data_IF_437521326413
#
_entry.id   IF_437521326413
#
_cell.length_a   1.000
_cell.length_b   1.000
_cell.length_c   1.000
_cell.angle_alpha   90.00
_cell.angle_beta   90.00
_cell.angle_gamma   90.00
#
_symmetry.space_group_name_H-M   'P 1'
#
loop_
_entity.id
_entity.type
_entity.pdbx_description
1 polymer ?
#
# COMPACT_ATOMS: atom_id res chain seq x y z
N UNK A 1 15.60 -4.08 1.17
CA UNK A 1 15.19 -2.76 1.57
C UNK A 1 14.10 -2.99 0.89
N UNK A 2 13.23 -1.67 1.83
CA UNK A 2 11.57 -1.66 1.28
C UNK A 2 11.76 -0.63 0.68
N UNK A 3 10.97 -0.26 -0.59
CA UNK A 3 10.35 1.67 -0.95
C UNK A 3 8.90 1.54 -0.68
N UNK A 4 8.44 2.92 -0.73
CA UNK A 4 7.18 3.44 -0.43
C UNK A 4 7.48 4.24 -1.76
N UNK A 5 6.21 4.75 -2.84
CA UNK A 5 5.86 5.32 -3.42
C UNK A 5 4.60 5.85 -2.83
N UNK A 6 4.39 7.13 -2.20
CA UNK A 6 3.04 7.81 -1.34
C UNK A 6 2.50 8.86 -2.07
N UNK A 7 1.48 8.82 -2.75
CA UNK A 7 1.15 9.94 -3.75
C UNK A 7 2.47 10.77 -4.52
N UNK A 8 3.43 9.91 -4.79
CA UNK A 8 4.86 10.45 -5.79
C UNK A 8 5.50 10.53 -4.86
N UNK A 9 5.67 10.78 -3.33
CA UNK A 9 6.68 11.01 -2.81
C UNK A 9 7.44 9.96 -2.35
N UNK A 10 8.73 9.66 -2.28
CA UNK A 10 9.13 8.02 -2.49
C UNK A 10 10.17 8.37 -0.68
N UNK A 11 9.87 6.78 -0.46
CA UNK A 11 10.47 6.97 0.73
C UNK A 11 11.33 5.72 1.01
N UNK A 12 12.48 5.42 1.64
CA UNK A 12 13.10 4.48 1.36
C UNK A 12 13.49 3.97 2.97
N UNK A 13 13.65 2.81 2.78
CA UNK A 13 13.87 1.64 4.10
C UNK A 13 12.79 1.92 5.38
N UNK A 14 12.51 0.75 6.09
CA UNK A 14 11.21 0.55 7.35
C UNK A 14 11.35 1.86 7.78
N UNK A 15 12.71 2.29 8.52
CA UNK A 15 12.18 3.42 8.95
C UNK A 15 11.73 4.54 8.64
N UNK A 16 12.07 5.35 7.36
CA UNK A 16 11.24 6.26 6.58
C UNK A 16 9.73 6.37 6.31
N UNK A 17 9.37 4.75 5.82
CA UNK A 17 7.91 4.47 5.67
C UNK A 17 7.28 4.26 6.74
N UNK A 18 7.91 3.90 8.08
CA UNK A 18 7.01 3.83 8.94
C UNK A 18 6.52 5.21 9.61
N UNK A 19 7.88 6.46 9.50
CA UNK A 19 7.39 7.50 9.64
C UNK A 19 6.47 8.15 9.03
N UNK A 20 7.11 8.14 7.58
CA UNK A 20 5.83 8.56 6.55
C UNK A 20 4.36 7.79 7.08
N UNK A 21 4.26 6.67 7.40
CA UNK A 21 2.58 6.27 7.59
C UNK A 21 2.12 7.00 8.68
N UNK A 22 2.99 6.82 9.71
CA UNK A 22 2.27 7.12 11.43
C UNK A 22 2.49 8.47 11.02
N UNK A 23 3.11 9.55 10.42
CA UNK A 23 2.36 11.16 10.21
C UNK A 23 1.46 11.55 9.19
N UNK A 24 0.67 10.51 8.93
CA UNK A 24 -0.70 11.02 8.22
C UNK A 24 -1.88 11.32 9.42
N UNK A 25 -2.30 12.51 8.70
CA UNK A 25 -3.08 13.03 9.41
C UNK A 25 -4.44 12.72 9.99
N UNK A 26 -4.81 11.29 10.49
CA UNK A 26 -6.00 10.88 10.96
C UNK A 26 -5.59 10.07 12.09
N UNK A 27 -6.34 9.70 13.03
CA UNK A 27 -6.71 8.92 14.08
C UNK A 27 -6.58 7.61 13.67
N UNK A 28 -7.63 7.30 12.60
CA UNK A 28 -7.85 5.77 12.68
C UNK A 28 -8.36 5.57 11.02
N UNK A 29 -8.05 4.42 10.38
CA UNK A 29 -8.07 4.38 8.80
C UNK A 29 -8.66 3.23 8.86
N UNK A 30 -9.66 2.42 8.09
CA UNK A 30 -10.49 1.37 7.81
C UNK A 30 -10.16 1.16 6.05
N UNK A 31 -9.31 0.34 5.92
CA UNK A 31 -9.21 -0.22 4.27
C UNK A 31 -10.89 -1.04 4.33
N UNK A 32 -11.65 -0.63 3.01
CA UNK A 32 -12.27 -1.93 2.37
C UNK A 32 -11.47 -2.29 0.88
N UNK A 33 -11.34 -3.15 0.98
CA UNK A 33 -10.80 -3.79 -0.09
C UNK A 33 -12.51 -4.02 -1.27
N UNK A 34 -11.90 -3.49 -2.58
CA UNK A 34 -12.86 -3.46 -3.41
C UNK A 34 -12.41 -4.95 -4.49
N UNK A 35 -11.42 -4.82 -5.00
CA UNK A 35 -10.77 -5.86 -6.16
C UNK A 35 -9.64 -6.11 -5.78
N UNK A 36 -8.28 -7.37 -5.61
CA UNK A 36 -7.59 -8.03 -5.29
C UNK A 36 -7.12 -8.95 -6.37
N UNK A 37 -6.04 -8.46 -7.33
CA UNK A 37 -5.34 -9.46 -8.19
C UNK A 37 -4.19 -9.27 -7.80
N UNK A 38 -3.30 -10.83 -8.08
CA UNK A 38 -2.41 -11.35 -8.20
C UNK A 38 -1.55 -11.84 -8.89
N UNK A 39 0.01 -11.40 -9.74
CA UNK A 39 0.41 -12.45 -10.65
C UNK A 39 2.10 -12.47 -9.89
N UNK A 40 2.50 -13.88 -10.56
CA UNK A 40 3.64 -13.98 -10.35
C UNK A 40 4.38 -12.59 -10.60
N UNK A 41 5.19 -12.08 -9.81
CA UNK A 41 6.33 -10.87 -9.56
C UNK A 41 7.46 -10.94 -10.32
N UNK A 42 7.84 -12.02 -10.61
CA UNK A 42 9.10 -12.05 -11.53
C UNK A 42 10.04 -13.40 -10.85
N UNK A 43 11.34 -13.09 -10.46
CA UNK A 43 12.12 -14.14 -10.04
C UNK A 43 11.83 -14.36 -8.45
N UNK A 44 12.38 -15.54 -7.92
CA UNK A 44 12.64 -15.68 -6.48
C UNK A 44 11.36 -15.72 -5.74
N UNK A 45 10.25 -16.34 -6.88
CA UNK A 45 8.74 -17.04 -6.28
C UNK A 45 8.15 -15.26 -5.87
N UNK A 46 8.94 -14.15 -6.31
CA UNK A 46 8.07 -12.80 -5.86
C UNK A 46 6.74 -12.97 -6.47
N UNK A 47 5.73 -11.97 -5.96
CA UNK A 47 4.27 -12.11 -5.81
C UNK A 47 3.96 -10.24 -6.35
N UNK A 48 3.29 -10.02 -7.35
CA UNK A 48 2.88 -8.71 -7.86
C UNK A 48 1.55 -8.55 -7.32
N UNK A 49 0.85 -7.76 -6.52
CA UNK A 49 -0.50 -7.58 -5.91
C UNK A 49 -0.86 -6.00 -6.15
N UNK A 50 -2.07 -5.63 -7.15
CA UNK A 50 -2.79 -4.78 -7.18
C UNK A 50 -3.70 -4.81 -6.77
N UNK A 51 -4.17 -4.00 -5.40
CA UNK A 51 -5.25 -3.68 -4.75
C UNK A 51 -6.08 -2.31 -5.21
N UNK A 52 -7.56 -2.20 -5.48
CA UNK A 52 -8.02 -0.99 -4.97
C UNK A 52 -9.11 -1.29 -4.70
N UNK A 53 -9.71 -0.25 -3.24
CA UNK A 53 -10.84 0.04 -2.34
C UNK A 53 -10.85 1.33 -2.13
N UNK A 54 -11.65 1.19 -0.69
CA UNK A 54 -12.04 2.42 0.00
C UNK A 54 -11.23 2.65 1.45
N UNK A 55 -11.06 3.82 1.80
CA UNK A 55 -10.20 4.46 2.63
C UNK A 55 -11.19 4.80 3.66
N UNK A 56 -12.19 4.31 4.68
CA UNK A 56 -12.90 5.23 5.93
C UNK A 56 -11.99 5.68 6.72
N UNK A 57 -11.71 7.35 6.77
CA UNK A 57 -11.11 7.92 7.68
C UNK A 57 -11.63 8.62 8.87
N UNK A 58 -11.11 7.84 10.20
CA UNK A 58 -11.88 8.59 11.57
C UNK A 58 -14.14 8.26 11.57
N UNK A 59 -14.35 9.20 11.45
CA UNK A 59 -15.92 9.19 11.57
C UNK A 59 -16.43 10.21 10.13
N UNK A 60 -15.80 9.82 8.77
CA UNK A 60 -15.80 9.99 7.62
C UNK A 60 -16.68 9.63 6.85
N UNK A 61 -17.94 10.25 6.45
CA UNK A 61 -18.98 9.21 6.20
C UNK A 61 -18.12 8.88 4.70
N UNK A 62 -17.87 9.84 4.06
CA UNK A 62 -17.69 9.44 2.64
C UNK A 62 -16.08 8.82 2.34
N UNK A 63 -15.65 7.74 1.99
CA UNK A 63 -15.09 6.98 1.34
C UNK A 63 -13.92 7.44 0.65
N UNK A 64 -13.13 7.34 0.98
CA UNK A 64 -11.72 7.68 -0.13
C UNK A 64 -11.36 6.96 -1.10
N UNK A 65 -11.38 6.44 -2.48
CA UNK A 65 -11.22 5.70 -3.36
C UNK A 65 -9.18 5.59 -2.98
N UNK A 66 -8.61 4.21 -3.41
CA UNK A 66 -7.41 4.30 -3.33
C UNK A 66 -7.03 2.53 -4.46
N UNK A 67 -5.93 3.11 -5.02
CA UNK A 67 -5.05 2.07 -5.70
C UNK A 67 -3.99 1.38 -4.67
N UNK A 68 -3.28 0.39 -4.69
CA UNK A 68 -2.15 0.14 -4.30
C UNK A 68 -1.63 -0.88 -4.40
N UNK A 69 0.18 -1.13 -4.58
CA UNK A 69 0.50 -2.22 -5.80
C UNK A 69 1.33 -2.47 -4.51
N UNK A 70 1.85 -3.87 -4.27
CA UNK A 70 2.81 -4.29 -3.46
C UNK A 70 3.99 -5.20 -4.58
N UNK A 71 4.71 -5.16 -4.11
CA UNK A 71 5.80 -6.04 -4.83
C UNK A 71 6.79 -7.26 -3.68
N UNK A 72 6.32 -7.96 -3.58
CA UNK A 72 5.93 -9.03 -2.40
C UNK A 72 7.56 -9.95 -2.48
N UNK A 73 8.35 -10.02 -1.66
CA UNK A 73 9.25 -10.93 -1.93
C UNK A 73 9.42 -11.77 -1.36
N UNK A 74 9.51 -12.95 -0.91
CA UNK A 74 9.57 -14.59 0.36
C UNK A 74 10.86 -13.98 1.18
N UNK A 75 10.57 -14.13 2.64
CA UNK A 75 11.26 -14.09 3.88
C UNK A 75 10.98 -15.08 4.87
N UNK A 76 11.66 -16.36 5.03
CA UNK A 76 11.56 -17.17 5.98
C UNK A 76 10.05 -17.89 5.36
N UNK A 77 8.64 -18.27 6.04
CA UNK A 77 8.11 -18.70 5.84
C UNK A 77 7.20 -17.72 5.40
N UNK A 78 7.22 -16.37 4.87
CA UNK A 78 6.26 -15.12 4.62
C UNK A 78 6.96 -14.63 3.56
N UNK A 79 6.34 -13.39 3.44
CA UNK A 79 6.78 -12.38 2.00
C UNK A 79 7.36 -10.91 3.35
N UNK A 80 8.31 -10.19 2.74
CA UNK A 80 7.92 -8.46 2.91
C UNK A 80 7.69 -7.92 1.71
N UNK A 81 7.58 -6.90 1.97
CA UNK A 81 7.32 -5.96 0.73
C UNK A 81 8.66 -5.40 -0.09
N UNK A 82 8.60 -5.35 -0.82
CA UNK A 82 9.91 -4.62 -1.44
C UNK A 82 9.61 -3.39 -2.43
N UNK A 83 8.38 -3.52 -2.81
CA UNK A 83 7.62 -1.83 -3.86
C UNK A 83 6.42 -1.77 -2.87
N UNK A 84 6.29 -1.03 -2.57
CA UNK A 84 4.73 -0.34 -2.22
C UNK A 84 4.73 0.82 -2.73
N UNK A 85 3.67 0.99 -3.79
CA UNK A 85 3.41 1.95 -4.75
C UNK A 85 1.80 2.42 -4.29
N UNK A 86 1.67 3.32 -3.74
CA UNK A 86 -0.18 4.12 -3.16
C UNK A 86 -0.59 4.92 -3.66
N UNK A 87 -1.78 5.45 -4.49
CA UNK A 87 -2.14 6.47 -5.30
C UNK A 87 -4.20 6.39 -4.30
N UNK A 88 -4.13 7.76 -4.06
CA UNK A 88 -5.54 8.11 -3.93
C UNK A 88 -6.16 8.48 -5.50
N UNK A 89 -7.78 7.94 -5.69
CA UNK A 89 -8.23 7.90 -7.02
C UNK A 89 -9.15 9.21 -6.61
N UNK A 90 -8.83 10.41 -7.56
CA UNK A 90 -9.89 11.24 -7.45
C UNK A 90 -10.48 11.69 -8.38
N UNK A 91 -11.95 11.95 -8.11
CA UNK A 91 -12.81 12.28 -9.71
C UNK A 91 -13.85 11.42 -10.06
N UNK A 92 -14.16 10.08 -9.00
CA UNK A 92 -15.18 9.36 -9.29
C UNK A 92 -16.28 9.96 -9.00
#
# INVERSE_FOLDING_TARGET
MSMLTFEGQQFAGAKNIVEKLAGLPFQRVVHKVSTCDAQPGGPQQSILVTVTGQLLIDEETQPQFFSQTFHLYPEANSFFVYNDVFRLVLGM
#
